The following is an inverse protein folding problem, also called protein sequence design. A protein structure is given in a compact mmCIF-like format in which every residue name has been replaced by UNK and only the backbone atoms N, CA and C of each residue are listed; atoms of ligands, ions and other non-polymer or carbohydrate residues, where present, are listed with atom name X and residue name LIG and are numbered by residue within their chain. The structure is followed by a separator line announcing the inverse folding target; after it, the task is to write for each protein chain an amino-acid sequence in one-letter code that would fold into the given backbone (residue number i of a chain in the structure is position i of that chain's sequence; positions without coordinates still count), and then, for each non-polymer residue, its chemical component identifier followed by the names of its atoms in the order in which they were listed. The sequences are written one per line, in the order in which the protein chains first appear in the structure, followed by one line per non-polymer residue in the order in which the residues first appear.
data_IF_392026423537
#
_entry.id   IF_392026423537
#
_cell.length_a   1.000
_cell.length_b   1.000
_cell.length_c   1.000
_cell.angle_alpha   90.00
_cell.angle_beta   90.00
_cell.angle_gamma   90.00
#
_symmetry.space_group_name_H-M   'P 1'
#
loop_
_entity.id
_entity.type
_entity.pdbx_description
1 polymer ?
#
# COMPACT_ATOMS: atom_id res chain seq x y z
N UNK A 1 23.81 7.43 -16.23
CA UNK A 1 23.21 6.76 -16.78
C UNK A 1 22.76 5.04 -15.94
N UNK A 2 21.56 5.35 -15.23
CA UNK A 2 21.33 3.81 -14.59
C UNK A 2 20.82 2.75 -15.47
N UNK A 3 21.75 1.49 -15.10
CA UNK A 3 21.13 0.80 -15.75
C UNK A 3 20.37 -0.09 -14.97
N UNK A 4 19.03 0.01 -15.18
CA UNK A 4 17.56 -0.80 -15.08
C UNK A 4 17.80 -1.86 -15.76
N UNK A 5 18.10 -3.03 -14.74
CA UNK A 5 17.21 -4.32 -14.56
C UNK A 5 16.22 -4.35 -15.27
N UNK A 6 16.12 -4.87 -16.44
CA UNK A 6 15.03 -5.32 -16.90
C UNK A 6 13.59 -5.81 -15.78
N UNK A 7 12.89 -4.93 -15.46
CA UNK A 7 11.44 -5.63 -14.71
C UNK A 7 10.66 -6.30 -15.47
N UNK A 8 10.88 -7.64 -15.01
CA UNK A 8 10.23 -9.08 -15.49
C UNK A 8 8.67 -8.44 -14.99
N UNK A 9 7.61 -7.69 -15.45
CA UNK A 9 6.58 -7.66 -14.94
C UNK A 9 5.34 -8.88 -15.24
N UNK A 10 6.14 -9.76 -13.99
CA UNK A 10 4.86 -11.03 -14.12
C UNK A 10 3.72 -10.43 -14.31
N UNK A 11 3.12 -11.03 -15.43
CA UNK A 11 1.51 -10.18 -15.75
C UNK A 11 0.85 -11.72 -14.75
N UNK A 12 0.17 -11.61 -13.90
CA UNK A 12 -0.84 -12.49 -13.23
C UNK A 12 -1.96 -12.67 -13.28
N UNK A 13 -2.43 -13.59 -13.95
CA UNK A 13 -3.79 -13.76 -14.55
C UNK A 13 -5.25 -13.33 -13.10
N UNK A 14 -6.21 -12.63 -13.34
CA UNK A 14 -7.17 -11.64 -12.32
C UNK A 14 -7.45 -12.88 -11.31
N UNK A 15 -7.42 -14.10 -11.69
CA UNK A 15 -8.06 -15.31 -10.86
C UNK A 15 -6.92 -14.94 -9.44
N UNK A 16 -6.21 -15.36 -10.18
CA UNK A 16 -4.77 -15.96 -9.11
C UNK A 16 -4.66 -14.35 -8.28
N UNK A 17 -4.58 -13.22 -9.21
CA UNK A 17 -4.28 -11.91 -8.15
C UNK A 17 -5.45 -11.68 -7.11
N UNK A 18 -6.65 -12.28 -6.99
CA UNK A 18 -7.81 -11.65 -6.30
C UNK A 18 -7.94 -12.94 -5.16
N UNK A 19 -7.46 -14.03 -5.66
CA UNK A 19 -6.88 -14.85 -4.65
C UNK A 19 -6.33 -14.90 -3.55
N UNK A 20 -4.93 -14.41 -4.44
CA UNK A 20 -3.73 -13.88 -3.48
C UNK A 20 -4.27 -13.06 -2.62
N UNK A 21 -3.80 -11.87 -2.83
CA UNK A 21 -4.82 -10.48 -2.53
C UNK A 21 -5.65 -10.54 -1.36
N UNK A 22 -6.62 -10.81 -1.32
CA UNK A 22 -7.79 -11.39 -0.43
C UNK A 22 -7.72 -12.48 0.10
N UNK A 23 -6.92 -13.50 0.32
CA UNK A 23 -6.19 -14.48 0.64
C UNK A 23 -5.16 -13.87 1.63
N UNK A 24 -4.75 -12.81 1.97
CA UNK A 24 -3.22 -11.95 2.61
C UNK A 24 -3.45 -10.61 2.84
N UNK A 25 -4.52 -10.05 2.52
CA UNK A 25 -5.17 -8.63 2.90
C UNK A 25 -6.17 -8.64 3.44
N UNK A 26 -7.14 -9.21 3.02
CA UNK A 26 -8.47 -9.29 3.59
C UNK A 26 -9.20 -8.35 3.42
N UNK A 27 -9.69 -8.37 2.26
CA UNK A 27 -9.92 -6.56 2.12
C UNK A 27 -11.36 -6.71 1.43
N UNK A 28 -11.39 -8.23 0.49
CA UNK A 28 -12.87 -8.13 0.15
C UNK A 28 -12.86 -8.37 -1.50
N UNK A 29 -11.67 -7.95 -2.05
CA UNK A 29 -11.63 -7.32 -3.32
C UNK A 29 -12.46 -7.98 -4.59
N UNK A 30 -12.96 -7.66 -5.36
CA UNK A 30 -13.52 -7.91 -6.55
C UNK A 30 -12.83 -7.95 -8.00
N UNK A 31 -13.60 -8.49 -9.03
CA UNK A 31 -12.65 -7.61 -10.52
C UNK A 31 -12.73 -6.53 -10.71
N UNK A 32 -13.46 -5.66 -10.69
CA UNK A 32 -13.81 -4.43 -10.64
C UNK A 32 -12.77 -3.68 -10.45
N UNK A 33 -12.38 -4.05 -8.47
CA UNK A 33 -11.38 -3.59 -8.24
C UNK A 33 -9.95 -3.45 -8.51
N UNK A 34 -10.15 -4.42 -9.29
CA UNK A 34 -8.51 -4.56 -9.99
C UNK A 34 -8.70 -4.21 -11.35
N UNK A 35 -9.39 -4.59 -12.05
CA UNK A 35 -9.60 -4.12 -13.18
C UNK A 35 -9.69 -2.47 -13.49
N UNK A 36 -10.38 -1.59 -12.67
CA UNK A 36 -10.77 -0.26 -12.13
C UNK A 36 -10.74 -0.09 -11.11
N UNK A 37 -9.45 0.26 -10.40
CA UNK A 37 -9.01 0.24 -8.93
C UNK A 37 -9.61 1.76 -8.68
N UNK A 38 -9.86 2.00 -7.97
CA UNK A 38 -10.62 3.75 -7.51
C UNK A 38 -9.08 4.28 -6.19
N UNK A 39 -9.12 5.40 -6.23
CA UNK A 39 -7.73 5.73 -5.22
C UNK A 39 -7.87 5.02 -3.63
N UNK A 40 -8.70 4.67 -3.66
CA UNK A 40 -9.28 4.21 -2.25
C UNK A 40 -8.76 2.77 -1.94
N UNK A 41 -9.38 1.98 -2.62
CA UNK A 41 -9.54 0.71 -3.02
C UNK A 41 -7.66 0.38 -3.29
N UNK A 42 -7.02 1.12 -4.02
CA UNK A 42 -5.31 1.10 -4.26
C UNK A 42 -4.99 1.17 -3.21
N UNK A 43 -4.97 2.06 -2.30
CA UNK A 43 -4.65 2.88 -0.67
C UNK A 43 -4.45 1.61 0.22
N UNK A 44 -6.00 1.08 0.17
CA UNK A 44 -6.28 0.35 1.32
C UNK A 44 -5.02 -1.55 1.09
N UNK A 45 -4.68 -1.49 -0.43
CA UNK A 45 -4.07 -2.48 -0.62
C UNK A 45 -2.93 -2.26 -0.05
N UNK A 46 -2.37 -1.04 -0.46
CA UNK A 46 -1.61 -0.69 -0.06
C UNK A 46 -0.50 -0.93 1.27
N UNK A 47 -1.88 -0.39 2.19
CA UNK A 47 -1.55 0.24 3.66
C UNK A 47 -2.07 -1.48 4.19
N UNK A 48 -2.86 -2.55 3.64
CA UNK A 48 -3.09 -4.04 3.82
C UNK A 48 -1.76 -4.59 3.87
N UNK A 49 -0.93 -4.27 3.15
CA UNK A 49 0.29 -4.92 2.31
C UNK A 49 1.30 -4.68 3.29
N UNK A 50 1.86 -3.40 3.59
CA UNK A 50 2.38 -2.91 4.71
C UNK A 50 2.34 -3.25 6.39
N UNK A 51 0.75 -3.69 6.74
CA UNK A 51 0.49 -4.26 7.76
C UNK A 51 1.16 -5.84 8.32
N UNK A 52 0.01 -6.59 6.84
CA UNK A 52 -0.05 -8.00 6.89
C UNK A 52 1.06 -9.09 6.19
N UNK A 53 2.04 -7.93 4.96
CA UNK A 53 3.03 -8.23 4.76
C UNK A 53 4.30 -8.21 5.26
N UNK A 54 4.51 -6.92 5.17
CA UNK A 54 5.74 -6.22 6.11
C UNK A 54 6.10 -6.36 7.47
N UNK A 55 4.52 -6.61 8.61
CA UNK A 55 4.30 -6.92 9.58
C UNK A 55 4.69 -5.22 10.60
N UNK A 56 4.25 -4.14 9.66
CA UNK A 56 4.70 -2.68 10.19
C UNK A 56 3.47 -2.68 11.13
N UNK A 57 3.00 -1.99 12.19
CA UNK A 57 2.51 -1.80 12.89
C UNK A 57 0.80 -0.95 12.48
N UNK A 58 -0.15 -0.45 12.90
CA UNK A 58 -1.03 0.62 12.17
C UNK A 58 -0.50 1.95 12.94
N UNK A 59 -0.05 2.02 14.09
CA UNK A 59 0.59 2.83 14.89
C UNK A 59 1.66 3.68 14.29
N UNK A 60 2.19 3.02 13.80
CA UNK A 60 3.77 3.41 12.78
C UNK A 60 3.53 4.24 11.58
N UNK A 61 2.26 3.83 10.89
CA UNK A 61 1.68 4.53 9.57
C UNK A 61 0.76 5.68 10.18
N UNK A 62 0.57 5.96 11.40
CA UNK A 62 -0.05 7.26 11.60
C UNK A 62 0.31 8.37 12.76
N UNK A 63 1.73 7.71 12.85
CA UNK A 63 2.45 8.95 14.04
C UNK A 63 3.75 9.06 13.27
N UNK A 64 3.56 10.19 13.36
CA UNK A 64 5.06 11.19 12.76
C UNK A 64 5.77 10.88 14.02
N UNK A 65 7.64 10.79 12.97
CA UNK A 65 8.31 10.68 13.76
C UNK A 65 8.29 12.31 14.45
N UNK A 66 9.18 11.62 15.58
CA UNK A 66 9.03 13.07 16.52
C UNK A 66 10.04 14.26 16.48
N UNK A 67 10.82 13.98 15.09
CA UNK A 67 11.61 14.78 14.67
C UNK A 67 11.41 15.68 13.25
N UNK A 68 10.02 15.47 13.01
CA UNK A 68 9.34 15.37 12.31
C UNK A 68 8.90 17.50 11.68
N UNK A 69 9.05 17.96 13.43
CA UNK A 69 9.26 19.38 13.01
C UNK A 69 8.11 20.50 12.43
N UNK A 70 6.66 19.55 12.24
CA UNK A 70 5.55 19.97 11.21
C UNK A 70 4.51 20.13 12.64
N UNK A 71 3.73 21.12 12.47
CA UNK A 71 1.98 20.80 12.80
C UNK A 71 1.06 19.29 12.73
N UNK A 72 1.08 18.81 13.75
CA UNK A 72 0.49 17.66 13.91
C UNK A 72 -0.85 18.04 13.26
N UNK A 73 -1.20 17.65 11.96
CA UNK A 73 -2.26 17.20 11.12
C UNK A 73 -2.39 15.75 11.11
N UNK A 74 -4.03 15.63 11.80
CA UNK A 74 -3.80 14.48 11.40
C UNK A 74 -4.69 13.63 10.66
N UNK A 75 -5.13 14.43 9.82
CA UNK A 75 -5.82 13.86 8.91
C UNK A 75 -5.40 13.68 7.72
N UNK A 76 -4.28 14.62 7.29
CA UNK A 76 -3.02 14.94 6.30
C UNK A 76 -2.13 13.37 6.63
N UNK A 77 -1.63 13.19 7.83
CA UNK A 77 -0.99 11.96 8.55
C UNK A 77 -1.37 11.08 8.24
N UNK A 78 -2.64 10.64 8.61
CA UNK A 78 -3.19 9.63 7.82
C UNK A 78 -3.25 9.09 6.85
N UNK A 79 -3.22 9.83 5.61
CA UNK A 79 -3.78 10.07 4.21
C UNK A 79 -1.90 9.72 3.55
N UNK A 80 -0.90 10.77 4.19
CA UNK A 80 0.25 10.59 3.57
C UNK A 80 1.29 9.79 4.14
N UNK A 81 1.25 9.31 5.20
CA UNK A 81 2.37 8.62 5.95
C UNK A 81 2.28 6.83 5.40
N UNK A 82 1.01 6.22 5.12
CA UNK A 82 1.35 5.16 4.32
C UNK A 82 1.97 5.02 2.74
N UNK A 83 1.38 6.38 1.56
CA UNK A 83 2.10 6.73 0.39
C UNK A 83 3.50 6.66 1.11
N UNK A 84 4.36 7.80 1.88
CA UNK A 84 5.79 7.99 2.26
C UNK A 84 6.29 6.70 2.20
N UNK A 85 5.59 5.70 3.14
CA UNK A 85 6.28 4.58 3.21
C UNK A 85 6.47 3.57 1.80
N UNK A 86 5.41 3.55 1.82
CA UNK A 86 4.87 2.71 -0.49
C UNK A 86 6.25 3.25 -1.09
N UNK A 87 6.58 4.68 -1.08
CA UNK A 87 7.35 5.43 -2.16
C UNK A 87 8.67 5.23 -1.98
N UNK A 88 8.80 5.37 -0.09
CA UNK A 88 10.58 5.22 0.31
C UNK A 88 11.28 3.91 0.48
N UNK A 89 10.54 2.52 0.51
CA UNK A 89 10.78 0.94 0.18
C UNK A 89 11.04 0.93 -1.08
#
# INVERSE_FOLDING_TARGET
MASGRPVLLTILDMRTILRVLNGKLHLGLTQDNILTPTAEVAQQVFYNFVRYVLSVPESSLTTLPLTADVDVDNEMNRKSIPLVIVYQC
#
